data_IF_382031741234
#
_entry.id   IF_382031741234
#
_cell.length_a   1.000
_cell.length_b   1.000
_cell.length_c   1.000
_cell.angle_alpha   90.00
_cell.angle_beta   90.00
_cell.angle_gamma   90.00
#
_symmetry.space_group_name_H-M   'P 1'
#
loop_
_entity.id
_entity.type
_entity.pdbx_description
1 polymer ?
#
# COMPACT_ATOMS: atom_id res chain seq x y z
N UNK A 1 -7.76 -38.91 4.14
CA UNK A 1 -6.97 -37.98 3.44
C UNK A 1 -7.81 -37.40 2.96
N UNK A 2 -7.53 -35.96 2.96
CA UNK A 2 -8.71 -34.96 2.17
C UNK A 2 -8.51 -35.71 0.38
N UNK A 3 -9.78 -35.13 0.31
CA UNK A 3 -9.93 -35.75 -1.26
C UNK A 3 -9.07 -34.55 -2.22
N UNK A 4 -8.71 -35.02 -3.34
CA UNK A 4 -7.49 -34.03 -4.57
C UNK A 4 -8.24 -32.84 -4.77
N UNK A 5 -9.88 -33.00 -5.19
CA UNK A 5 -10.57 -31.95 -6.04
C UNK A 5 -10.71 -31.24 -4.61
N UNK A 6 -11.31 -31.98 -3.37
CA UNK A 6 -11.41 -30.69 -2.52
C UNK A 6 -9.89 -29.67 -2.21
N UNK A 7 -8.74 -30.28 -1.81
CA UNK A 7 -8.00 -29.50 -1.29
C UNK A 7 -7.60 -28.66 -3.10
N UNK A 8 -7.55 -29.01 -4.29
CA UNK A 8 -7.77 -27.74 -5.13
C UNK A 8 -8.71 -26.80 -5.18
N UNK A 9 -9.92 -27.25 -5.38
CA UNK A 9 -10.93 -25.67 -4.54
C UNK A 9 -10.89 -25.02 -3.28
N UNK A 10 -9.67 -25.53 -2.50
CA UNK A 10 -9.98 -24.46 -1.29
C UNK A 10 -8.55 -23.74 -1.25
N UNK A 11 -7.54 -24.42 -2.61
CA UNK A 11 -6.70 -23.56 -2.77
C UNK A 11 -7.20 -22.30 -4.03
N UNK A 12 -7.80 -22.42 -4.35
CA UNK A 12 -8.31 -21.08 -5.31
C UNK A 12 -8.79 -20.48 -4.46
N UNK A 13 -9.88 -20.84 -3.38
CA UNK A 13 -10.53 -19.75 -2.14
C UNK A 13 -9.41 -19.11 -1.48
N UNK A 14 -8.22 -19.71 -1.06
CA UNK A 14 -7.27 -18.80 -0.19
C UNK A 14 -6.19 -18.24 -0.75
N UNK A 15 -6.73 -18.20 -2.24
CA UNK A 15 -6.11 -16.99 -3.11
C UNK A 15 -7.00 -15.64 -2.92
N UNK A 16 -8.07 -15.78 -2.80
CA UNK A 16 -9.00 -14.63 -2.90
C UNK A 16 -9.12 -14.07 -1.08
N UNK A 17 -9.38 -15.13 -0.16
CA UNK A 17 -9.10 -15.08 1.47
C UNK A 17 -7.98 -15.82 1.78
N UNK A 18 -6.75 -14.77 2.27
CA UNK A 18 -5.68 -15.45 2.93
C UNK A 18 -5.67 -15.87 3.77
N UNK A 19 -6.57 -15.79 4.89
CA UNK A 19 -6.95 -16.86 6.34
C UNK A 19 -7.28 -18.11 6.14
N UNK A 20 -7.33 -18.48 4.51
CA UNK A 20 -7.75 -20.11 4.36
C UNK A 20 -6.31 -20.98 4.20
N UNK A 21 -5.24 -20.09 4.03
CA UNK A 21 -3.83 -20.95 3.50
C UNK A 21 -3.91 -21.61 4.37
N UNK A 22 -3.69 -21.76 6.33
CA UNK A 22 -3.75 -22.44 7.31
C UNK A 22 -4.01 -23.69 6.95
N UNK A 23 -5.91 -23.86 6.42
CA UNK A 23 -6.43 -24.59 6.11
C UNK A 23 -5.58 -25.43 5.15
N UNK A 24 -5.36 -24.63 4.09
CA UNK A 24 -5.29 -25.70 2.53
C UNK A 24 -3.24 -25.85 3.16
N UNK A 25 -2.47 -25.27 3.71
CA UNK A 25 -1.28 -26.40 4.56
C UNK A 25 -1.77 -27.21 5.49
N UNK A 26 -2.72 -27.35 6.15
CA UNK A 26 -3.27 -28.81 6.73
C UNK A 26 -3.39 -29.75 5.71
N UNK A 27 -4.05 -29.66 4.79
CA UNK A 27 -4.97 -30.70 3.95
C UNK A 27 -4.24 -30.92 3.20
N UNK A 28 -2.81 -30.06 2.30
CA UNK A 28 -2.03 -30.26 1.64
C UNK A 28 -0.86 -31.07 2.57
N UNK A 29 -0.51 -30.99 3.57
CA UNK A 29 0.86 -31.82 4.31
C UNK A 29 -0.32 -33.41 4.52
N UNK A 30 -1.55 -33.72 4.75
CA UNK A 30 -2.29 -34.45 4.83
C UNK A 30 -2.56 -35.22 3.85
N UNK A 31 -2.17 -34.75 2.48
CA UNK A 31 -2.52 -35.38 1.24
C UNK A 31 -1.26 -36.63 0.79
N UNK A 32 0.44 -36.38 1.91
CA UNK A 32 1.49 -36.63 1.66
C UNK A 32 1.67 -37.43 2.79
N UNK A 33 0.89 -38.01 4.13
CA UNK A 33 0.93 -38.18 5.31
C UNK A 33 2.18 -37.49 6.04
N UNK A 34 1.86 -36.22 5.86
CA UNK A 34 2.95 -35.08 6.40
C UNK A 34 2.01 -34.65 7.70
N UNK A 35 2.64 -34.26 8.91
CA UNK A 35 2.29 -33.50 10.10
C UNK A 35 1.85 -32.31 9.94
N UNK A 36 2.26 -31.49 9.27
CA UNK A 36 2.68 -29.68 8.77
C UNK A 36 2.79 -29.03 7.34
N UNK A 37 2.23 -28.23 7.38
CA UNK A 37 2.63 -27.58 5.87
C UNK A 37 3.01 -25.77 6.30
N UNK A 38 3.19 -24.91 5.38
CA UNK A 38 3.89 -23.50 5.54
C UNK A 38 4.16 -23.36 4.30
N UNK A 39 3.55 -21.86 3.97
CA UNK A 39 4.02 -21.23 2.58
C UNK A 39 4.30 -19.63 3.18
N UNK A 40 5.33 -19.48 2.40
CA UNK A 40 6.23 -18.48 2.54
C UNK A 40 5.76 -17.33 1.22
N UNK A 41 5.70 -15.87 1.26
CA UNK A 41 6.14 -15.49 0.32
C UNK A 41 7.59 -14.44 0.26
N UNK A 42 8.33 -14.38 -0.57
CA UNK A 42 9.38 -14.01 -0.41
C UNK A 42 9.76 -12.57 -1.69
N UNK A 43 9.78 -11.59 -1.01
CA UNK A 43 10.01 -10.15 -2.27
C UNK A 43 11.99 -9.93 -2.37
N UNK A 44 12.40 -10.05 -3.22
CA UNK A 44 13.61 -9.99 -2.99
C UNK A 44 14.14 -11.07 -2.15
N UNK A 45 15.12 -10.27 -1.36
CA UNK A 45 15.74 -11.11 -0.10
C UNK A 45 15.08 -11.22 1.13
N UNK A 46 13.22 -10.55 1.36
CA UNK A 46 13.17 -10.39 2.90
C UNK A 46 11.61 -11.24 2.31
N UNK A 47 11.79 -11.98 3.48
CA UNK A 47 10.15 -12.64 3.76
C UNK A 47 9.50 -11.41 3.84
N UNK A 48 8.01 -11.44 3.24
CA UNK A 48 7.10 -10.72 3.24
C UNK A 48 5.49 -11.34 4.03
N UNK A 49 5.85 -12.63 3.86
CA UNK A 49 4.39 -13.20 4.33
C UNK A 49 4.50 -14.21 4.51
N UNK A 50 3.67 -15.07 5.35
CA UNK A 50 3.50 -16.58 5.65
C UNK A 50 2.24 -17.01 6.46
N UNK A 51 1.70 -18.12 6.39
CA UNK A 51 0.63 -18.55 6.90
C UNK A 51 1.13 -20.43 7.09
N UNK A 52 0.95 -20.91 8.08
CA UNK A 52 1.85 -22.24 8.84
C UNK A 52 -0.12 -23.10 9.31
N UNK A 53 0.28 -24.62 8.74
CA UNK A 53 -0.85 -25.15 9.26
C UNK A 53 -1.05 -25.31 11.35
N UNK A 54 -1.94 -25.27 11.17
CA UNK A 54 -2.22 -25.24 12.27
C UNK A 54 -1.63 -25.95 13.96
N UNK A 55 -0.76 -27.12 12.96
CA UNK A 55 0.15 -28.27 14.06
C UNK A 55 1.67 -27.52 14.24
N UNK A 56 1.82 -26.46 14.00
CA UNK A 56 3.06 -25.05 13.60
C UNK A 56 2.62 -24.12 15.09
N UNK A 57 3.45 -23.90 15.65
CA UNK A 57 3.34 -22.62 16.87
C UNK A 57 3.29 -21.52 15.47
N UNK A 58 2.73 -20.55 16.22
CA UNK A 58 2.89 -19.81 15.18
C UNK A 58 3.60 -18.50 16.08
N UNK A 59 4.23 -18.36 16.97
CA UNK A 59 5.08 -17.97 17.52
C UNK A 59 6.28 -18.19 17.35
N UNK A 60 6.72 -19.42 17.32
CA UNK A 60 8.07 -20.03 16.82
C UNK A 60 8.12 -19.83 15.37
N UNK A 61 7.35 -20.08 14.37
CA UNK A 61 7.06 -19.95 13.30
C UNK A 61 7.63 -18.17 12.88
N UNK A 62 6.98 -17.45 13.01
CA UNK A 62 7.02 -15.80 13.12
C UNK A 62 8.45 -15.72 13.61
N UNK A 63 9.46 -16.32 14.42
CA UNK A 63 10.55 -15.86 15.13
C UNK A 63 11.86 -16.61 14.30
N UNK A 64 11.66 -17.77 13.11
CA UNK A 64 12.12 -18.05 12.16
C UNK A 64 11.93 -17.45 11.21
N UNK A 65 11.15 -17.19 10.83
CA UNK A 65 11.06 -16.87 9.74
C UNK A 65 11.94 -14.96 9.48
N UNK A 66 11.42 -14.29 11.31
CA UNK A 66 11.89 -12.87 11.26
C UNK A 66 13.29 -12.57 10.77
N UNK A 67 13.88 -13.79 11.66
CA UNK A 67 15.69 -13.80 11.62
C UNK A 67 16.45 -15.40 11.85
N UNK A 68 15.88 -16.35 11.56
CA UNK A 68 16.21 -17.71 11.32
C UNK A 68 16.81 -18.19 9.69
N UNK A 69 15.80 -17.64 9.01
CA UNK A 69 15.89 -17.66 7.74
C UNK A 69 17.10 -17.71 6.37
N UNK A 70 17.79 -16.25 7.09
CA UNK A 70 19.21 -16.46 6.43
C UNK A 70 19.93 -17.51 6.46
N UNK A 71 20.27 -17.49 8.02
CA UNK A 71 21.37 -18.85 8.57
C UNK A 71 20.57 -19.59 8.21
N UNK A 72 20.01 -20.86 7.17
CA UNK A 72 19.63 -21.77 7.20
C UNK A 72 19.85 -21.93 5.35
N UNK A 73 20.98 -23.42 4.93
CA UNK A 73 21.19 -23.25 3.42
C UNK A 73 19.82 -23.59 2.44
N UNK A 74 18.42 -24.24 2.93
CA UNK A 74 17.20 -24.75 2.63
C UNK A 74 17.04 -24.39 1.42
N UNK A 75 16.80 -22.85 1.94
CA UNK A 75 16.07 -21.63 0.66
C UNK A 75 17.07 -21.60 -1.04
N UNK A 76 18.19 -21.75 0.04
CA UNK A 76 19.64 -21.44 -1.66
C UNK A 76 19.72 -23.13 -1.65
N UNK A 77 19.22 -23.97 -1.64
CA UNK A 77 19.83 -25.79 -1.95
C UNK A 77 17.97 -26.04 -2.56
N UNK A 78 17.24 -25.32 -2.30
CA UNK A 78 16.09 -25.33 -2.58
C UNK A 78 16.05 -24.88 -4.23
N UNK A 79 16.77 -23.08 -4.45
CA UNK A 79 16.34 -23.00 -5.67
C UNK A 79 17.74 -22.94 -6.75
N UNK A 80 18.70 -23.79 -5.80
CA UNK A 80 20.05 -24.39 -6.63
C UNK A 80 19.47 -25.33 -7.40
N UNK A 81 18.30 -26.27 -7.08
CA UNK A 81 17.76 -27.27 -7.85
C UNK A 81 17.36 -27.37 -8.83
N UNK A 82 16.41 -25.85 -9.11
CA UNK A 82 16.25 -25.54 -10.33
C UNK A 82 14.81 -26.48 -11.15
N UNK A 83 14.12 -26.76 -10.00
CA UNK A 83 13.24 -27.96 -10.50
C UNK A 83 11.62 -27.24 -10.05
N UNK A 84 10.93 -27.38 -11.18
CA UNK A 84 9.76 -27.02 -11.07
C UNK A 84 8.64 -28.66 -10.65
N UNK A 85 9.41 -28.50 -9.68
CA UNK A 85 8.34 -29.60 -8.65
C UNK A 85 8.82 -29.14 -6.85
N UNK A 86 8.37 -30.12 -6.28
CA UNK A 86 9.00 -30.38 -5.00
C UNK A 86 9.57 -31.19 -4.81
N UNK A 87 11.24 -30.75 -3.74
CA UNK A 87 12.22 -31.34 -3.29
C UNK A 87 12.52 -31.93 -2.28
N UNK A 88 12.85 -33.07 -2.10
CA UNK A 88 12.90 -33.99 -0.67
C UNK A 88 14.47 -33.39 0.01
N UNK A 89 14.45 -33.13 1.29
CA UNK A 89 15.88 -32.50 2.01
C UNK A 89 16.44 -33.67 1.61
N UNK A 90 16.84 -35.10 1.54
CA UNK A 90 17.77 -36.00 1.13
C UNK A 90 18.43 -35.92 0.01
N UNK A 91 17.59 -35.00 -1.37
CA UNK A 91 17.97 -35.00 -2.58
C UNK A 91 18.97 -33.39 -2.53
N UNK A 92 19.08 -32.74 -1.25
CA UNK A 92 19.21 -31.43 -1.24
C UNK A 92 20.41 -31.83 -0.08
N UNK A 93 20.68 -32.34 0.79
CA UNK A 93 21.32 -32.37 2.02
C UNK A 93 21.71 -34.07 2.03
N UNK A 94 23.17 -33.89 2.87
CA UNK A 94 23.37 -35.44 3.48
C UNK A 94 22.39 -35.28 4.86
N UNK A 95 22.17 -36.84 5.61
CA UNK A 95 21.65 -36.57 6.44
C UNK A 95 22.44 -35.57 8.06
N UNK A 96 23.60 -35.72 7.79
CA UNK A 96 24.39 -34.71 8.76
C UNK A 96 24.13 -33.53 8.56
N UNK A 97 24.12 -32.93 7.21
CA UNK A 97 24.08 -31.74 6.92
C UNK A 97 22.79 -31.24 7.42
N UNK A 98 21.70 -31.86 6.77
CA UNK A 98 20.47 -31.48 7.60
C UNK A 98 20.31 -31.34 9.31
N UNK A 99 20.96 -32.42 9.66
CA UNK A 99 20.32 -32.20 11.22
C UNK A 99 21.63 -31.17 11.88
N UNK A 100 22.59 -30.46 11.23
CA UNK A 100 23.26 -29.35 11.56
C UNK A 100 22.91 -28.32 10.81
N UNK A 101 21.96 -28.03 9.72
CA UNK A 101 21.59 -27.02 9.76
C UNK A 101 20.71 -25.91 10.60
N UNK A 102 20.07 -25.07 10.53
CA UNK A 102 19.21 -23.90 11.61
C UNK A 102 18.09 -24.41 11.41
N UNK A 103 17.85 -24.56 9.94
CA UNK A 103 16.11 -24.81 10.30
C UNK A 103 15.59 -26.24 10.72
N UNK A 104 16.73 -27.17 11.06
CA UNK A 104 16.18 -28.31 11.41
C UNK A 104 16.93 -27.83 13.38
N UNK A 105 18.14 -27.61 13.52
CA UNK A 105 18.67 -27.54 14.93
C UNK A 105 17.22 -25.89 15.74
N UNK A 106 17.03 -25.05 15.01
CA UNK A 106 15.98 -24.07 15.75
C UNK A 106 15.03 -23.65 15.24
N UNK A 107 14.04 -24.95 14.21
CA UNK A 107 12.77 -24.21 14.03
C UNK A 107 12.01 -25.93 13.83
N UNK A 108 12.39 -26.78 13.17
CA UNK A 108 11.85 -28.05 12.68
C UNK A 108 11.74 -29.05 14.04
N UNK A 109 13.11 -29.14 14.45
CA UNK A 109 13.52 -30.26 15.44
C UNK A 109 12.81 -29.95 16.73
N UNK A 110 12.85 -28.51 17.23
CA UNK A 110 12.07 -28.09 18.66
C UNK A 110 10.48 -28.57 18.02
N UNK A 111 10.05 -28.22 16.64
CA UNK A 111 8.79 -28.56 16.81
C UNK A 111 8.18 -30.27 16.73
N UNK A 112 9.46 -30.96 17.04
CA UNK A 112 9.04 -32.51 16.36
C UNK A 112 9.19 -32.47 14.94
N UNK A 113 9.49 -32.41 14.18
CA UNK A 113 9.08 -32.19 12.64
C UNK A 113 11.03 -33.07 12.31
N UNK A 114 10.67 -33.66 10.96
CA UNK A 114 12.43 -34.27 11.08
C UNK A 114 12.51 -33.53 9.39
N UNK A 115 11.60 -34.79 8.37
CA UNK A 115 11.91 -34.73 6.85
C UNK A 115 10.79 -33.87 6.38
N UNK A 116 11.31 -33.23 5.30
CA UNK A 116 11.15 -32.26 4.74
C UNK A 116 10.58 -32.18 2.78
N UNK A 117 9.53 -31.78 2.44
CA UNK A 117 9.54 -31.40 1.13
C UNK A 117 9.20 -30.08 0.73
N UNK A 118 9.73 -29.57 -0.31
CA UNK A 118 9.72 -28.24 -0.32
C UNK A 118 9.48 -27.66 -1.81
N UNK A 119 8.64 -27.01 -2.74
CA UNK A 119 8.59 -26.60 -3.41
C UNK A 119 8.83 -24.76 -3.82
N UNK A 120 9.52 -24.20 -5.06
CA UNK A 120 9.67 -22.61 -5.06
C UNK A 120 9.02 -22.53 -6.62
N UNK A 121 8.21 -21.44 -6.02
CA UNK A 121 7.25 -21.01 -7.55
C UNK A 121 7.53 -19.77 -7.38
N UNK A 122 7.92 -19.31 -8.59
CA UNK A 122 8.15 -18.01 -8.94
C UNK A 122 6.89 -17.26 -9.20
N UNK A 123 6.40 -16.02 -8.85
CA UNK A 123 5.09 -15.37 -9.42
C UNK A 123 5.51 -14.46 -10.26
N UNK A 124 4.90 -14.15 -11.38
CA UNK A 124 4.92 -12.89 -11.66
C UNK A 124 4.62 -11.60 -11.55
N UNK A 125 4.59 -11.53 -10.03
CA UNK A 125 4.79 -9.86 -9.20
C UNK A 125 6.48 -9.75 -9.08
N UNK A 126 6.62 -10.69 -9.17
CA UNK A 126 8.20 -11.14 -8.94
C UNK A 126 8.57 -11.54 -7.56
N UNK A 127 7.60 -12.05 -6.74
CA UNK A 127 7.74 -12.58 -5.70
C UNK A 127 8.27 -14.13 -5.98
N UNK A 128 8.58 -14.79 -5.00
CA UNK A 128 8.82 -16.02 -4.81
C UNK A 128 8.07 -16.70 -3.85
N UNK A 129 7.38 -18.05 -4.23
CA UNK A 129 6.67 -19.02 -2.70
C UNK A 129 7.08 -19.87 -2.76
N UNK A 130 6.90 -20.41 -1.82
CA UNK A 130 7.87 -21.57 -1.36
C UNK A 130 6.74 -22.01 -0.50
N UNK A 131 6.39 -23.24 -0.60
CA UNK A 131 5.30 -24.36 0.19
C UNK A 131 6.13 -25.24 0.75
N UNK A 132 6.23 -25.38 1.98
CA UNK A 132 7.02 -26.25 2.68
C UNK A 132 6.25 -27.39 3.61
N UNK A 133 6.05 -29.12 3.03
CA UNK A 133 5.62 -29.62 4.23
C UNK A 133 6.52 -30.72 4.61
N UNK A 134 6.23 -31.14 6.08
CA UNK A 134 7.01 -31.66 7.11
C UNK A 134 6.55 -32.83 7.84
N UNK A 135 7.31 -34.04 8.14
CA UNK A 135 6.80 -35.35 8.83
C UNK A 135 7.36 -35.35 10.06
N UNK A 136 6.99 -35.61 11.18
CA UNK A 136 7.77 -35.91 12.52
C UNK A 136 8.58 -36.45 12.13
N UNK A 137 9.37 -36.81 13.62
CA UNK A 137 10.49 -37.76 13.79
C UNK A 137 10.21 -39.20 14.44
N UNK A 138 10.81 -40.18 13.58
CA UNK A 138 10.16 -41.62 13.13
C UNK A 138 9.06 -41.92 12.40
N UNK A 139 8.93 -41.13 11.23
CA UNK A 139 8.45 -41.06 9.95
C UNK A 139 9.67 -41.75 8.77
N UNK A 140 8.91 -42.39 7.93
CA UNK A 140 9.72 -42.30 6.68
C UNK A 140 10.42 -40.85 5.74
N UNK A 141 11.46 -40.79 5.32
CA UNK A 141 11.56 -39.63 4.67
C UNK A 141 10.69 -39.58 3.51
N UNK A 142 10.22 -38.65 2.51
CA UNK A 142 9.58 -38.61 1.21
C UNK A 142 10.03 -39.16 0.30
N UNK A 143 9.14 -40.08 0.18
CA UNK A 143 9.69 -40.95 -1.34
C UNK A 143 9.30 -40.40 -3.03
N UNK A 144 9.34 -41.10 -3.59
CA UNK A 144 8.67 -40.45 -5.24
C UNK A 144 7.52 -40.77 -5.37
N UNK A 145 6.75 -41.66 -4.60
CA UNK A 145 5.19 -41.85 -4.18
C UNK A 145 4.35 -40.78 -3.96
N UNK A 146 4.96 -40.11 -2.72
CA UNK A 146 4.70 -38.88 -2.28
C UNK A 146 5.49 -37.63 -2.85
N UNK A 147 6.26 -37.29 -3.58
CA UNK A 147 6.58 -35.95 -4.27
C UNK A 147 5.50 -36.02 -5.73
N UNK A 148 5.11 -37.22 -5.95
CA UNK A 148 4.16 -37.07 -6.99
C UNK A 148 2.93 -36.42 -7.03
N UNK A 149 2.35 -37.03 -5.41
CA UNK A 149 0.98 -36.79 -5.23
C UNK A 149 0.96 -34.82 -4.51
N UNK A 150 2.77 -34.22 -4.06
CA UNK A 150 2.86 -33.37 -3.96
C UNK A 150 2.86 -31.99 -5.08
N UNK A 151 3.39 -32.81 -6.09
CA UNK A 151 3.88 -32.04 -7.37
C UNK A 151 2.43 -32.24 -8.51
N UNK A 152 1.31 -32.76 -8.02
CA UNK A 152 -0.12 -32.83 -8.39
C UNK A 152 -0.71 -31.38 -8.43
N UNK A 153 -0.31 -30.96 -6.61
CA UNK A 153 -0.83 -29.65 -6.38
C UNK A 153 -0.03 -28.68 -6.80
N UNK A 154 0.71 -27.96 -7.55
CA UNK A 154 1.99 -27.44 -7.37
C UNK A 154 1.57 -26.28 -8.74
N UNK A 155 0.89 -26.90 -9.53
CA UNK A 155 0.08 -26.29 -10.96
C UNK A 155 -1.06 -25.80 -10.50
N UNK A 156 -1.64 -25.57 -9.35
CA UNK A 156 -2.71 -25.65 -8.80
C UNK A 156 -2.41 -24.08 -7.92
N UNK A 157 -0.76 -24.12 -6.80
CA UNK A 157 -0.35 -23.01 -5.91
C UNK A 157 -0.10 -22.16 -6.92
N UNK A 158 0.68 -22.68 -7.96
CA UNK A 158 1.07 -21.51 -8.89
C UNK A 158 0.22 -20.46 -9.67
N UNK A 159 -1.33 -21.19 -9.93
CA UNK A 159 -2.06 -20.52 -10.64
C UNK A 159 -2.97 -20.05 -9.43
N UNK A 160 -2.95 -20.53 -8.11
CA UNK A 160 -3.55 -19.36 -6.68
C UNK A 160 -2.79 -18.22 -6.70
N UNK A 161 -1.47 -18.72 -6.74
CA UNK A 161 -0.52 -17.24 -6.17
C UNK A 161 -1.15 -16.01 -7.50
N UNK A 162 -0.75 -16.59 -8.79
CA UNK A 162 -1.18 -15.71 -9.94
C UNK A 162 -2.44 -15.07 -9.80
N UNK A 163 -3.63 -15.44 -9.31
CA UNK A 163 -4.79 -15.09 -9.08
C UNK A 163 -4.55 -14.19 -8.04
N UNK A 164 -4.03 -14.06 -6.93
CA UNK A 164 -3.95 -13.36 -5.73
C UNK A 164 -3.18 -12.56 -6.12
N UNK A 165 -2.05 -12.63 -6.96
CA UNK A 165 -1.11 -11.68 -7.07
C UNK A 165 -2.65 -10.28 -8.30
N UNK A 166 -2.86 -10.80 -9.29
CA UNK A 166 -4.22 -10.06 -9.89
C UNK A 166 -5.11 -9.70 -8.92
N UNK A 167 -5.84 -10.27 -8.33
CA UNK A 167 -7.11 -9.38 -7.32
C UNK A 167 -6.20 -8.63 -6.69
N UNK A 168 -5.16 -8.49 -5.60
CA UNK A 168 -4.57 -7.80 -5.47
C UNK A 168 -4.35 -6.13 -6.04
N UNK A 169 -3.72 -6.31 -7.49
CA UNK A 169 -3.05 -5.34 -8.40
C UNK A 169 -4.96 -4.38 -8.41
N UNK A 170 -5.88 -5.47 -8.65
CA UNK A 170 -7.22 -4.78 -8.97
C UNK A 170 -7.79 -3.92 -7.95
N UNK A 171 -7.94 -4.46 -6.69
CA UNK A 171 -8.22 -3.97 -5.33
C UNK A 171 -7.34 -2.45 -5.07
N UNK A 172 -6.07 -2.62 -5.47
CA UNK A 172 -5.34 -1.21 -5.71
C UNK A 172 -5.87 -0.14 -5.89
N UNK A 173 -5.73 -0.43 -7.60
CA UNK A 173 -6.28 0.16 -8.79
C UNK A 173 -7.97 1.07 -8.28
N UNK A 174 -8.43 -0.18 -8.11
CA UNK A 174 -10.22 0.74 -7.28
C UNK A 174 -9.97 1.39 -5.95
N UNK A 175 -9.10 1.30 -5.50
CA UNK A 175 -8.79 1.94 -4.47
C UNK A 175 -8.15 3.47 -4.51
N UNK A 176 -7.49 3.49 -5.63
CA UNK A 176 -6.60 4.50 -6.28
C UNK A 176 -8.07 5.82 -6.94
N UNK A 177 -8.71 4.92 -7.58
CA UNK A 177 -9.61 5.25 -8.76
C UNK A 177 -11.20 6.22 -7.87
N UNK A 178 -11.27 5.38 -6.68
CA UNK A 178 -12.36 5.95 -5.69
C UNK A 178 -12.16 7.05 -5.06
N UNK A 179 -10.44 7.40 -4.53
CA UNK A 179 -9.89 8.36 -3.72
C UNK A 179 -10.25 9.55 -5.53
N UNK A 180 -9.73 9.24 -6.64
CA UNK A 180 -9.98 10.26 -7.98
C UNK A 180 -11.61 10.99 -8.16
N UNK A 181 -12.18 9.56 -7.65
CA UNK A 181 -13.99 10.28 -7.35
C UNK A 181 -14.28 11.41 -6.82
N UNK A 182 -13.48 11.42 -5.23
CA UNK A 182 -13.74 12.60 -4.59
C UNK A 182 -13.01 13.87 -5.08
N UNK A 183 -11.85 13.79 -6.04
CA UNK A 183 -11.26 14.62 -6.45
C UNK A 183 -9.53 14.49 -6.08
N UNK A 184 -9.17 13.81 -5.06
CA UNK A 184 -8.22 13.44 -4.32
C UNK A 184 -6.96 12.89 -5.29
N UNK A 185 -5.89 13.70 -6.10
CA UNK A 185 -4.77 13.08 -6.17
C UNK A 185 -4.40 11.80 -5.34
N UNK A 186 -3.92 10.78 -5.94
CA UNK A 186 -3.71 9.84 -5.15
C UNK A 186 -2.14 8.92 -5.65
N UNK A 187 -1.79 8.02 -4.84
CA UNK A 187 -0.84 7.28 -5.43
C UNK A 187 -0.60 6.15 -4.04
N UNK A 188 -0.86 5.06 -4.42
CA UNK A 188 -0.68 3.64 -3.48
C UNK A 188 1.19 2.82 -3.83
N UNK A 189 1.67 3.54 -2.59
CA UNK A 189 2.95 3.24 -2.53
C UNK A 189 3.54 2.00 -1.68
N UNK A 190 4.52 0.94 -2.13
CA UNK A 190 5.33 0.59 -1.16
C UNK A 190 6.02 0.65 -0.29
N UNK A 191 6.71 0.19 0.74
CA UNK A 191 7.29 0.07 1.90
C UNK A 191 8.95 0.55 0.79
N UNK A 192 9.08 0.19 -0.11
CA UNK A 192 10.38 0.52 -1.06
C UNK A 192 10.07 2.04 -2.19
N UNK A 193 8.83 2.32 -2.13
CA UNK A 193 8.47 3.91 -2.50
C UNK A 193 8.63 3.15 -3.96
N UNK A 194 7.70 1.85 -4.53
CA UNK A 194 7.12 1.38 -5.67
C UNK A 194 5.93 1.93 -5.59
N UNK A 195 5.68 2.73 -6.76
CA UNK A 195 4.23 2.82 -7.44
C UNK A 195 3.03 1.78 -7.38
N UNK A 196 2.15 1.32 -7.14
CA UNK A 196 1.60 0.02 -7.05
C UNK A 196 0.18 0.47 -8.04
N UNK A 197 -0.30 1.38 -7.79
CA UNK A 197 -1.30 2.13 -8.24
C UNK A 197 -1.40 3.58 -8.08
N UNK A 198 -1.73 4.24 -9.40
CA UNK A 198 -2.09 5.68 -8.78
C UNK A 198 -3.03 6.39 -10.03
N UNK A 199 -4.07 7.32 -9.45
CA UNK A 199 -4.91 7.36 -10.47
C UNK A 199 -4.45 8.84 -11.02
N UNK A 200 -4.98 9.28 -12.36
CA UNK A 200 -5.02 10.19 -13.15
C UNK A 200 -4.61 11.73 -13.00
N UNK A 201 -5.27 12.06 -11.38
CA UNK A 201 -4.94 13.12 -11.02
C UNK A 201 -3.58 13.63 -10.25
N UNK A 202 -3.11 12.55 -9.66
CA UNK A 202 -1.56 12.60 -9.36
C UNK A 202 -0.56 12.18 -10.12
N UNK A 203 -1.04 11.46 -10.75
CA UNK A 203 -0.38 11.70 -12.55
C UNK A 203 -0.26 12.83 -13.54
N UNK A 204 -0.99 13.72 -13.24
CA UNK A 204 -1.31 15.22 -14.02
C UNK A 204 -0.24 15.87 -12.86
N UNK A 205 -0.22 15.63 -11.88
CA UNK A 205 0.67 16.90 -11.11
C UNK A 205 2.23 16.80 -11.02
N UNK A 206 2.78 17.01 -12.55
CA UNK A 206 4.15 17.05 -12.57
C UNK A 206 5.18 18.42 -11.95
N UNK A 207 4.15 19.11 -11.99
CA UNK A 207 5.08 20.50 -10.71
C UNK A 207 5.56 19.86 -9.94
N UNK A 208 4.49 18.89 -8.90
CA UNK A 208 5.21 18.42 -7.60
C UNK A 208 5.88 17.35 -7.83
N UNK A 209 6.13 16.24 -8.58
CA UNK A 209 6.17 14.75 -8.59
C UNK A 209 7.16 14.33 -9.75
N UNK A 210 7.82 13.78 -9.92
CA UNK A 210 8.78 13.09 -10.94
C UNK A 210 8.72 11.66 -11.07
N UNK A 211 8.20 11.30 -12.05
CA UNK A 211 8.21 9.61 -12.43
C UNK A 211 9.41 8.96 -12.45
N UNK A 212 9.70 8.28 -11.79
CA UNK A 212 11.51 7.51 -12.03
C UNK A 212 11.58 6.38 -12.28
N UNK A 213 12.41 5.78 -12.55
CA UNK A 213 12.45 4.27 -13.49
C UNK A 213 12.30 3.27 -11.78
N UNK A 214 11.83 1.95 -13.00
CA UNK A 214 11.55 0.99 -11.82
C UNK A 214 9.98 1.42 -10.80
N UNK A 215 8.93 2.09 -11.67
CA UNK A 215 7.72 2.49 -10.98
C UNK A 215 7.76 3.19 -9.91
N UNK A 216 8.67 4.54 -9.20
CA UNK A 216 9.03 5.02 -8.24
C UNK A 216 8.56 6.55 -8.35
N UNK A 217 8.32 7.30 -7.76
CA UNK A 217 8.47 8.61 -7.66
C UNK A 217 8.94 9.28 -6.48
N UNK A 218 9.51 10.72 -7.14
CA UNK A 218 9.92 11.54 -6.03
C UNK A 218 9.10 12.92 -5.93
N UNK A 219 9.10 13.67 -5.05
CA UNK A 219 8.85 14.94 -4.85
C UNK A 219 10.17 15.54 -5.07
N UNK A 220 9.61 17.03 -5.93
CA UNK A 220 10.64 17.96 -6.32
C UNK A 220 10.92 18.70 -5.73
N UNK A 221 10.47 19.06 -4.49
CA UNK A 221 11.07 19.64 -3.11
C UNK A 221 11.82 18.99 -2.61
N UNK A 222 13.25 18.70 -2.87
CA UNK A 222 14.71 17.74 -1.75
C UNK A 222 13.75 18.15 -0.36
N UNK A 223 13.31 18.50 0.43
CA UNK A 223 13.28 18.87 1.97
C UNK A 223 11.98 17.88 1.93
N UNK A 224 11.07 18.27 1.22
CA UNK A 224 9.71 17.12 1.09
C UNK A 224 10.28 15.88 0.87
N UNK A 225 11.13 15.48 -0.02
CA UNK A 225 11.14 14.13 -0.41
C UNK A 225 11.98 13.49 0.38
N UNK A 226 12.74 14.15 1.14
CA UNK A 226 13.72 13.55 2.34
C UNK A 226 12.24 12.86 3.22
N UNK A 227 11.55 14.13 3.46
CA UNK A 227 10.51 13.50 4.79
C UNK A 227 9.08 12.47 4.14
N UNK A 228 9.22 12.31 3.05
CA UNK A 228 8.36 11.27 1.99
C UNK A 228 9.69 9.43 2.28
N UNK A 229 10.54 9.71 2.30
CA UNK A 229 11.35 8.73 2.03
C UNK A 229 11.32 7.81 3.95
N UNK A 230 11.51 9.24 4.89
CA UNK A 230 11.83 8.53 6.38
C UNK A 230 10.35 7.82 6.27
N UNK A 231 8.78 9.05 5.71
CA UNK A 231 7.78 8.27 6.24
C UNK A 231 7.46 6.95 5.54
N UNK A 232 8.22 6.60 4.36
CA UNK A 232 8.03 5.03 3.54
C UNK A 232 8.86 4.05 4.53
N UNK A 233 10.30 4.75 4.95
CA UNK A 233 11.31 3.65 5.96
C UNK A 233 9.83 2.93 6.99
N UNK A 234 9.34 3.91 7.84
CA UNK A 234 8.39 4.02 8.84
C UNK A 234 7.07 2.52 8.51
N UNK A 235 6.73 2.80 7.24
CA UNK A 235 6.06 1.35 7.17
C UNK A 235 6.48 0.18 6.62
N UNK A 236 7.36 -0.35 6.54
CA UNK A 236 8.03 -1.45 7.23
C UNK A 236 7.61 -1.71 8.85
N UNK A 237 7.36 -0.88 9.43
CA UNK A 237 7.00 -1.35 10.77
C UNK A 237 6.07 -1.67 11.16
N UNK A 238 5.37 -3.08 11.83
CA UNK A 238 4.02 -3.16 11.72
C UNK A 238 3.12 -1.53 12.98
N UNK A 239 4.16 -1.28 13.81
CA UNK A 239 3.56 0.15 14.41
C UNK A 239 3.30 1.16 13.58
N UNK A 240 3.81 1.43 12.49
CA UNK A 240 3.56 2.21 11.90
C UNK A 240 2.03 2.93 11.50
N UNK A 241 1.10 2.84 12.61
CA UNK A 241 -0.55 3.61 12.12
C UNK A 241 -0.65 5.10 12.03
N UNK A 242 0.22 5.69 12.53
CA UNK A 242 -0.11 7.54 12.24
C UNK A 242 0.43 8.00 10.55
N UNK A 243 -0.42 8.66 10.46
CA UNK A 243 -0.49 9.56 9.08
C UNK A 243 0.67 10.54 9.29
N UNK A 244 1.47 10.65 8.22
CA UNK A 244 2.57 11.76 8.16
C UNK A 244 1.80 12.72 7.44
N UNK A 245 2.33 13.91 7.43
CA UNK A 245 1.75 15.30 6.67
C UNK A 245 2.91 16.06 6.95
N UNK A 246 3.31 16.40 5.29
CA UNK A 246 4.32 17.94 5.31
C UNK A 246 3.93 18.86 4.28
N UNK A 247 4.22 19.82 4.30
CA UNK A 247 4.06 21.03 2.93
C UNK A 247 5.34 20.34 2.52
N UNK A 248 5.25 20.54 0.72
CA UNK A 248 6.07 20.63 -0.34
C UNK A 248 5.88 21.47 -0.59
N UNK A 249 6.72 22.08 -1.72
CA UNK A 249 6.39 23.28 -3.06
C UNK A 249 6.91 22.44 -4.16
N UNK A 250 5.63 23.11 -5.65
CA UNK A 250 5.84 22.72 -6.40
C UNK A 250 7.09 23.57 -7.55
N UNK A 251 7.19 23.23 -8.85
CA UNK A 251 7.82 24.16 -9.21
C UNK A 251 7.22 25.66 -9.74
N UNK A 252 5.78 25.44 -9.41
CA UNK A 252 5.03 26.41 -9.26
C UNK A 252 5.05 26.80 -7.60
N UNK A 253 5.17 28.27 -6.72
CA UNK A 253 5.18 28.38 -5.62
C UNK A 253 3.91 27.68 -4.96
N UNK A 254 2.87 27.47 -5.43
CA UNK A 254 1.78 26.82 -4.52
C UNK A 254 2.38 25.94 -3.85
N UNK A 255 1.91 26.06 -2.29
CA UNK A 255 2.56 24.84 -1.29
C UNK A 255 1.06 23.68 -1.43
N UNK A 256 1.65 22.75 -1.06
CA UNK A 256 0.63 21.97 -1.28
C UNK A 256 1.21 21.00 0.39
N UNK A 257 0.02 20.12 1.02
CA UNK A 257 -0.27 19.39 1.90
C UNK A 257 0.44 17.57 1.37
N UNK A 258 1.21 16.69 1.36
CA UNK A 258 1.36 15.98 1.31
C UNK A 258 1.18 14.96 2.03
N UNK A 259 0.13 13.89 2.26
CA UNK A 259 -0.38 13.17 3.19
C UNK A 259 0.25 11.42 2.62
N UNK A 260 1.20 10.87 3.54
CA UNK A 260 1.22 9.70 3.59
C UNK A 260 0.37 8.68 4.79
N UNK A 261 -0.56 8.25 4.09
CA UNK A 261 -1.54 7.42 5.09
C UNK A 261 -0.98 5.62 5.06
N UNK A 262 -0.46 5.48 6.26
CA UNK A 262 -0.12 3.67 6.78
C UNK A 262 -1.69 3.30 6.41
N UNK A 263 -1.28 1.55 5.38
CA UNK A 263 -2.48 0.55 5.50
C UNK A 263 -2.57 -0.29 6.80
N UNK A 264 -3.16 0.04 7.41
CA UNK A 264 -3.65 -0.95 9.27
C UNK A 264 -4.24 -1.79 8.72
N UNK A 265 -4.83 -2.86 9.54
CA UNK A 265 -5.52 -3.98 10.08
C UNK A 265 -5.86 -5.12 8.90
N UNK A 266 -7.12 -5.19 7.81
CA UNK A 266 -6.98 -6.60 7.03
C UNK A 266 -6.61 -6.11 5.54
N UNK A 267 -5.89 -4.65 5.64
CA UNK A 267 -5.66 -4.31 4.54
C UNK A 267 -4.05 -4.36 4.26
N UNK A 268 -3.54 -4.13 5.47
CA UNK A 268 -2.22 -4.75 5.58
C UNK A 268 -1.80 -6.00 5.32
N UNK A 269 -2.75 -7.41 6.24
CA UNK A 269 -2.18 -8.40 6.23
C UNK A 269 -2.89 -9.15 5.19
N UNK A 270 -3.57 -8.78 3.98
CA UNK A 270 -3.74 -8.89 2.28
C UNK A 270 -2.64 -8.81 1.88
N UNK A 271 -1.76 -7.54 1.94
CA UNK A 271 -1.21 -7.36 0.61
C UNK A 271 0.22 -7.11 1.57
N UNK A 272 1.04 -7.99 2.54
CA UNK A 272 2.18 -9.06 2.81
C UNK A 272 3.33 -8.09 2.52
N UNK A 273 3.39 -6.81 3.24
CA UNK A 273 4.89 -6.47 2.94
C UNK A 273 4.71 -4.64 3.36
N UNK A 274 3.58 -4.41 3.59
CA UNK A 274 3.26 -3.12 4.17
C UNK A 274 2.92 -2.13 2.56
N UNK A 275 2.21 -0.99 2.77
CA UNK A 275 1.55 0.01 2.21
C UNK A 275 1.46 1.29 2.59
N UNK A 276 1.24 2.22 1.31
CA UNK A 276 1.03 3.54 2.50
C UNK A 276 0.17 4.41 0.73
N UNK A 277 -0.66 4.73 1.26
CA UNK A 277 -1.60 6.15 0.21
C UNK A 277 -1.06 7.34 0.36
N UNK A 278 -0.36 7.86 -0.66
CA UNK A 278 0.41 9.39 -0.58
C UNK A 278 -1.04 9.83 -1.23
N UNK A 279 -1.22 11.09 -0.73
CA UNK A 279 -2.32 11.89 -1.03
C UNK A 279 -1.39 13.59 -1.50
N UNK A 280 -1.98 13.97 -2.21
CA UNK A 280 -1.60 15.31 -2.45
C UNK A 280 -2.77 16.54 -2.29
N UNK A 281 -3.04 17.11 -1.28
CA UNK A 281 -3.77 18.17 -1.32
C UNK A 281 -3.58 19.52 -1.42
N UNK A 282 -3.78 20.33 -2.51
CA UNK A 282 -3.28 21.55 -2.47
C UNK A 282 -3.97 22.46 -1.30
N UNK A 283 -2.73 23.54 -0.66
CA UNK A 283 -2.89 24.41 -0.05
C UNK A 283 -3.82 25.83 -1.22
N UNK A 284 -5.01 25.61 -1.08
CA UNK A 284 -5.75 26.44 -2.12
C UNK A 284 -5.19 27.32 -1.32
N UNK A 285 -5.18 28.45 -2.17
CA UNK A 285 -4.51 29.61 -2.08
C UNK A 285 -6.14 30.48 -1.93
N UNK A 286 -6.60 31.01 -0.90
CA UNK A 286 -8.38 31.42 -0.60
C UNK A 286 -8.76 31.91 -2.34
N UNK A 287 -9.67 31.01 -3.36
CA UNK A 287 -9.77 30.99 -4.59
C UNK A 287 -11.03 32.30 -3.91
N UNK A 288 -10.91 33.51 -5.06
CA UNK A 288 -12.05 34.32 -4.80
C UNK A 288 -13.22 33.51 -5.35
N UNK A 289 -14.48 33.67 -4.77
CA UNK A 289 -15.85 33.07 -5.15
C UNK A 289 -15.82 34.03 -6.79
N UNK A 290 -16.69 32.87 -7.51
CA UNK A 290 -17.03 33.74 -8.76
C UNK A 290 -17.72 34.62 -8.40
N UNK A 291 -17.38 36.29 -9.03
CA UNK A 291 -18.22 37.38 -8.94
C UNK A 291 -19.20 37.28 -9.54
N UNK A 292 -19.84 36.50 -10.18
CA UNK A 292 -21.79 36.67 -10.63
C UNK A 292 -22.22 35.87 -9.02
N UNK A 293 -21.44 34.66 -8.68
CA UNK A 293 -22.07 34.00 -7.54
C UNK A 293 -22.20 35.26 -6.26
N UNK A 294 -21.25 36.37 -6.37
CA UNK A 294 -20.94 36.95 -5.25
C UNK A 294 -22.41 38.30 -5.43
N UNK A 295 -22.49 38.72 -6.69
CA UNK A 295 -23.66 39.51 -7.24
C UNK A 295 -25.07 38.69 -6.71
N UNK A 296 -25.34 37.57 -6.91
CA UNK A 296 -26.16 36.54 -6.74
C UNK A 296 -26.64 36.19 -5.40
N UNK A 297 -25.32 36.00 -4.32
CA UNK A 297 -25.75 35.92 -2.91
C UNK A 297 -26.14 37.21 -1.77
N UNK A 298 -25.43 37.76 -2.37
CA UNK A 298 -25.29 39.02 -1.50
C UNK A 298 -25.55 40.49 -2.10
N UNK A 299 -26.34 40.23 -2.86
CA UNK A 299 -26.51 41.82 -4.15
C UNK A 299 -25.18 42.60 -3.73
N UNK A 300 -23.98 42.56 -4.09
CA UNK A 300 -23.17 43.28 -4.77
C UNK A 300 -23.39 44.16 -6.12
N UNK A 301 -22.90 44.81 -5.93
CA UNK A 301 -22.87 45.49 -7.12
C UNK A 301 -21.54 45.04 -7.77
N UNK A 302 -21.30 45.08 -9.12
CA UNK A 302 -20.25 44.54 -9.96
C UNK A 302 -18.18 45.48 -9.30
N UNK A 303 -18.42 46.51 -8.83
CA UNK A 303 -17.73 47.37 -7.97
C UNK A 303 -17.54 46.17 -6.64
N UNK A 304 -17.82 46.45 -6.03
CA UNK A 304 -18.44 45.49 -4.78
C UNK A 304 -17.51 44.29 -4.99
N UNK A 305 -18.12 43.46 -6.03
CA UNK A 305 -18.04 42.21 -6.31
C UNK A 305 -16.33 41.94 -6.72
N UNK A 306 -15.75 42.99 -7.38
CA UNK A 306 -14.66 42.94 -7.34
C UNK A 306 -13.75 43.15 -6.16
N UNK A 307 -13.92 44.07 -5.68
CA UNK A 307 -13.14 43.99 -4.54
C UNK A 307 -13.42 42.97 -3.20
N UNK A 308 -14.58 42.57 -3.23
CA UNK A 308 -14.83 41.26 -2.60
C UNK A 308 -14.00 40.44 -2.69
N UNK A 309 -14.25 40.00 -3.85
CA UNK A 309 -13.10 39.03 -4.58
C UNK A 309 -11.41 39.41 -3.94
N UNK A 310 -10.60 40.63 -4.53
CA UNK A 310 -9.62 40.79 -3.58
C UNK A 310 -9.49 40.14 -2.30
N UNK A 311 -10.06 40.67 -1.20
CA UNK A 311 -9.93 40.68 -0.29
C UNK A 311 -9.97 38.96 0.02
N UNK A 312 -11.15 38.45 -0.46
CA UNK A 312 -11.00 36.75 0.23
C UNK A 312 -9.55 36.42 -0.80
N UNK A 313 -9.12 36.66 -1.59
CA UNK A 313 -7.57 36.18 -2.01
C UNK A 313 -6.53 36.90 -1.35
N UNK A 314 -7.23 37.41 0.05
CA UNK A 314 -5.94 37.95 0.99
C UNK A 314 -5.12 39.30 0.68
N UNK A 315 -5.81 40.01 0.19
CA UNK A 315 -5.04 41.07 -0.56
C UNK A 315 -5.27 42.71 0.45
N UNK A 316 -4.43 43.57 0.65
CA UNK A 316 -4.56 44.74 1.76
C UNK A 316 -5.39 45.55 0.85
N UNK A 317 -6.06 46.22 1.64
CA UNK A 317 -6.88 47.08 0.99
C UNK A 317 -6.13 48.65 0.03
N UNK A 318 -5.19 48.80 0.46
CA UNK A 318 -3.60 49.39 -0.25
C UNK A 318 -3.38 49.55 -1.90
N UNK A 319 -3.21 47.56 -1.37
CA UNK A 319 -2.16 46.97 -2.45
C UNK A 319 -3.87 46.59 -3.60
N UNK A 320 -5.37 46.66 -3.12
CA UNK A 320 -6.63 46.73 -4.19
C UNK A 320 -6.90 47.97 -4.83
N UNK A 321 -6.38 49.00 -3.88
CA UNK A 321 -6.59 50.32 -4.59
C UNK A 321 -5.71 51.11 -5.68
N UNK A 322 -4.16 50.21 -5.23
CA UNK A 322 -2.92 50.49 -6.26
C UNK A 322 -3.48 49.50 -7.83
N UNK A 323 -4.54 48.38 -7.64
CA UNK A 323 -4.54 47.62 -8.76
C UNK A 323 -5.48 48.18 -9.89
N UNK A 324 -6.58 48.67 -9.12
CA UNK A 324 -7.77 49.29 -9.40
C UNK A 324 -7.33 50.46 -9.23
N UNK A 325 -6.39 51.32 -9.43
CA UNK A 325 -6.27 52.73 -9.63
C UNK A 325 -7.40 53.99 -8.94
N UNK A 326 -7.70 53.45 -8.06
CA UNK A 326 -8.68 54.06 -6.98
C UNK A 326 -7.81 54.53 -5.66
N UNK A 327 -8.33 55.30 -5.11
CA UNK A 327 -7.93 56.03 -3.44
C UNK A 327 -8.53 54.94 -2.33
N UNK A 328 -7.83 54.61 -1.26
CA UNK A 328 -7.51 53.18 -0.07
C UNK A 328 -9.01 54.40 0.06
N UNK A 329 -9.58 55.14 0.83
CA UNK A 329 -10.82 55.76 0.85
C UNK A 329 -12.11 55.32 0.47
N UNK A 330 -11.49 55.27 -1.07
CA UNK A 330 -12.88 54.20 -2.38
C UNK A 330 -13.32 53.39 -1.61
N UNK A 331 -12.04 52.27 -1.77
CA UNK A 331 -11.90 50.79 -1.51
C UNK A 331 -12.51 50.78 0.04
N UNK A 332 -12.04 51.96 1.05
CA UNK A 332 -12.76 51.48 2.41
C UNK A 332 -14.52 51.55 2.59
N UNK A 333 -14.69 52.64 1.45
CA UNK A 333 -16.37 52.99 1.53
C UNK A 333 -17.00 52.04 1.24
N UNK A 334 -16.42 51.28 -0.37
CA UNK A 334 -17.09 49.83 -1.02
C UNK A 334 -16.86 48.77 0.39
N UNK A 335 -15.96 48.19 1.07
CA UNK A 335 -15.73 47.72 1.86
C UNK A 335 -17.17 47.57 3.19
N UNK A 336 -17.15 49.10 3.35
CA UNK A 336 -17.89 49.42 4.44
C UNK A 336 -19.51 48.71 3.61
N UNK A 337 -19.68 48.88 2.53
CA UNK A 337 -20.83 48.60 1.75
C UNK A 337 -21.03 47.00 1.55
N UNK A 338 -19.88 46.85 1.22
CA UNK A 338 -20.23 44.90 1.29
C UNK A 338 -20.39 44.37 2.88
N UNK A 339 -19.75 44.98 3.72
CA UNK A 339 -19.93 44.58 5.13
C UNK A 339 -21.64 44.67 5.56
N UNK A 340 -22.32 46.00 5.36
CA UNK A 340 -23.69 46.08 5.32
C UNK A 340 -24.14 44.97 5.13
N UNK A 341 -24.08 44.60 3.35
CA UNK A 341 -24.75 43.33 2.54
C UNK A 341 -24.52 42.28 3.08
N UNK A 342 -23.24 41.76 3.72
CA UNK A 342 -22.68 40.45 4.45
C UNK A 342 -22.97 40.16 5.68
N UNK A 343 -23.29 41.36 6.26
CA UNK A 343 -23.77 41.12 7.77
C UNK A 343 -22.34 41.09 8.41
N UNK A 344 -21.20 40.99 8.04
CA UNK A 344 -19.80 41.51 8.48
C UNK A 344 -19.34 42.29 9.19
N UNK A 345 -18.25 42.22 10.01
CA UNK A 345 -18.10 43.56 10.73
C UNK A 345 -16.36 43.92 10.17
N UNK A 346 -15.58 42.51 10.03
CA UNK A 346 -14.32 42.36 9.64
C UNK A 346 -14.07 41.96 8.30
N UNK A 347 -12.95 42.48 8.14
CA UNK A 347 -12.29 41.98 7.09
C UNK A 347 -11.58 40.98 6.58
N UNK A 348 -11.24 40.13 8.13
CA UNK A 348 -10.79 38.56 8.29
C UNK A 348 -12.39 37.85 8.26
N UNK A 349 -13.46 38.00 8.40
CA UNK A 349 -14.79 37.69 8.80
C UNK A 349 -15.11 37.55 7.18
N UNK A 350 -14.99 38.43 6.48
CA UNK A 350 -15.67 38.37 5.10
C UNK A 350 -14.93 37.38 4.21
N UNK A 351 -13.45 37.64 4.49
CA UNK A 351 -12.65 36.56 3.81
C UNK A 351 -12.79 35.29 4.25
N UNK A 352 -13.27 34.72 5.43
CA UNK A 352 -13.74 33.33 5.86
C UNK A 352 -14.89 32.98 5.18
N UNK A 353 -15.73 33.88 5.14
CA UNK A 353 -17.39 34.09 4.53
C UNK A 353 -17.49 33.75 3.43
N UNK A 354 -16.49 34.63 2.69
CA UNK A 354 -16.33 33.89 1.51
C UNK A 354 -15.02 32.98 1.29
N UNK A 355 -14.28 32.52 1.94
CA UNK A 355 -13.50 31.06 1.05
C UNK A 355 -14.96 29.85 2.31
N UNK A 356 -15.41 30.24 3.04
CA UNK A 356 -16.14 29.10 2.99
C UNK A 356 -17.33 28.66 1.84
N UNK A 357 -17.87 30.01 0.92
CA UNK A 357 -18.24 29.44 -0.05
C UNK A 357 -18.06 28.56 -1.07
N UNK A 358 -17.22 27.80 -0.88
CA UNK A 358 -16.33 26.37 -2.15
C UNK A 358 -17.23 26.40 -2.54
N UNK A 359 -16.71 26.70 -4.21
CA UNK A 359 -17.66 26.17 -5.51
C UNK A 359 -18.07 25.03 -5.47
N UNK A 360 -19.44 24.78 -5.47
CA UNK A 360 -20.31 23.65 -5.56
C UNK A 360 -20.32 23.30 -7.05
N UNK A 361 -19.67 22.20 -7.75
CA UNK A 361 -19.61 22.34 -9.20
C UNK A 361 -21.18 21.53 -9.41
N UNK A 362 -22.36 22.43 -9.48
CA UNK A 362 -23.07 22.40 -10.12
C UNK A 362 -23.24 22.55 -11.54
N UNK A 363 -22.72 21.63 -12.17
CA UNK A 363 -22.72 20.94 -14.03
C UNK A 363 -23.65 20.77 -14.03
N UNK A 364 -24.99 21.62 -14.65
CA UNK A 364 -26.05 20.81 -15.80
C UNK A 364 -26.86 22.34 -16.72
N UNK A 365 -27.11 22.01 -17.70
CA UNK A 365 -27.29 21.09 -18.57
C UNK A 365 -25.90 21.11 -19.93
#
# INVERSE_FOLDING_TARGET
MPDYETVVDKIYEAATDARLWSQVMHDLAGAADAAAGVILTRRADAWTGWRASHAMSAQQTEAWITGGTLRSQATARLLGADRAGFVAEQEAFTEDEWLSDSIMTEWCGPLGLHHCAATAIPVPSGDLVVVQVNRRIGKEPFDREDIGRLDAFRPHLARAGLLAARWRLQRLRAAAEALALIGLPAAILDADGKVLSANALIQALSSYLTWLPKDRIALVDPAANALLRRALADLRSPAATSVRSFPAKGVTETPVIVHLVPATGQARDLFDGGFGILAITPLAAPCAPDRALLQGLFDLTAAEARVASRVAEGLALDEIAEQHSVSVGTVRSQVKSIFAKTGVERQSQLAALLAAQVTVPFKTP
#
